data_IF_155279683690
#
_entry.id   IF_155279683690
#
_cell.length_a   1.000
_cell.length_b   1.000
_cell.length_c   1.000
_cell.angle_alpha   90.00
_cell.angle_beta   90.00
_cell.angle_gamma   90.00
#
_symmetry.space_group_name_H-M   'P 1'
#
loop_
_entity.id
_entity.type
_entity.pdbx_description
1 polymer ?
#
# COMPACT_ATOMS: atom_id res chain seq x y z
N UNK A 1 16.99 -5.59 6.33
CA UNK A 1 15.98 -6.15 7.22
C UNK A 1 15.34 -5.36 7.96
N UNK A 2 14.88 -4.13 7.80
CA UNK A 2 14.01 -3.31 8.29
C UNK A 2 12.78 -3.64 7.22
N UNK A 3 12.42 -4.01 6.44
CA UNK A 3 11.61 -4.75 5.83
C UNK A 3 11.02 -5.96 6.27
N UNK A 4 11.65 -6.67 6.79
CA UNK A 4 11.36 -7.96 7.28
C UNK A 4 10.61 -7.85 8.73
N UNK A 5 10.97 -6.84 9.40
CA UNK A 5 10.66 -6.35 10.63
C UNK A 5 9.75 -5.69 10.59
N UNK A 6 9.02 -5.32 9.70
CA UNK A 6 8.09 -4.08 9.51
C UNK A 6 7.72 -2.56 9.66
N UNK A 7 9.49 -2.44 9.72
CA UNK A 7 9.60 -0.87 10.23
C UNK A 7 10.57 -0.53 9.08
N UNK A 8 10.43 -0.72 7.89
CA UNK A 8 10.97 -0.24 6.54
C UNK A 8 10.71 1.98 6.54
N UNK A 9 9.48 1.99 7.06
CA UNK A 9 9.30 3.42 7.16
C UNK A 9 9.93 4.35 8.14
N UNK A 10 10.45 3.68 9.47
CA UNK A 10 10.58 4.27 10.59
C UNK A 10 12.81 4.09 9.99
N UNK A 11 12.78 3.34 9.19
CA UNK A 11 14.43 3.00 8.60
C UNK A 11 14.40 4.37 7.62
N UNK A 12 13.35 4.66 6.81
CA UNK A 12 13.35 5.65 6.17
C UNK A 12 13.75 6.87 6.82
N UNK A 13 12.87 7.52 7.84
CA UNK A 13 13.00 8.54 8.46
C UNK A 13 14.53 8.46 9.48
N UNK A 14 14.78 7.73 10.14
CA UNK A 14 15.87 7.58 10.56
C UNK A 14 16.77 7.72 9.55
N UNK A 15 17.42 7.06 8.54
CA UNK A 15 18.37 7.30 7.33
C UNK A 15 18.06 8.69 7.06
N UNK A 16 17.09 9.89 7.25
CA UNK A 16 16.44 10.93 6.10
C UNK A 16 16.73 10.79 4.57
N UNK A 17 16.12 9.57 4.60
CA UNK A 17 16.28 9.65 2.51
C UNK A 17 14.67 10.16 2.40
N UNK A 18 14.99 11.19 1.31
CA UNK A 18 13.51 11.90 0.73
C UNK A 18 13.12 10.97 0.03
N UNK A 19 11.65 10.37 -0.33
CA UNK A 19 10.76 9.85 -0.85
C UNK A 19 10.83 10.62 -2.05
N UNK A 20 10.80 11.99 -2.18
CA UNK A 20 10.85 12.21 -3.28
C UNK A 20 11.64 12.77 -4.31
N UNK A 21 13.06 12.37 -3.73
CA UNK A 21 14.41 12.99 -4.28
C UNK A 21 15.10 11.68 -4.44
N UNK A 22 15.10 11.14 -5.75
CA UNK A 22 15.34 10.33 -6.02
C UNK A 22 17.36 10.46 -5.88
N UNK A 23 17.51 9.40 -5.09
CA UNK A 23 18.41 9.22 -4.24
C UNK A 23 19.61 8.43 -5.50
N UNK A 24 20.93 8.66 -5.59
CA UNK A 24 21.40 8.01 -6.53
C UNK A 24 21.70 6.21 -6.76
N UNK A 25 21.35 5.53 -5.19
CA UNK A 25 21.78 4.38 -5.13
C UNK A 25 20.08 3.83 -4.25
N UNK A 26 19.23 4.07 -4.95
CA UNK A 26 17.89 3.96 -4.29
C UNK A 26 18.03 2.18 -3.76
N UNK A 27 17.51 2.05 -2.76
CA UNK A 27 17.60 0.49 -2.02
C UNK A 27 16.76 -0.17 -2.97
N UNK A 28 16.13 -1.42 -3.55
CA UNK A 28 15.22 -2.07 -3.95
C UNK A 28 14.00 -2.37 -3.18
N UNK A 29 13.82 -2.05 -1.96
CA UNK A 29 13.11 -2.36 -1.10
C UNK A 29 12.22 -0.81 -0.28
N UNK A 30 12.66 -0.06 -1.06
CA UNK A 30 12.28 1.54 0.04
C UNK A 30 10.70 1.47 -0.32
N UNK A 31 10.06 0.70 -1.26
CA UNK A 31 8.24 0.75 -1.57
C UNK A 31 7.95 0.24 -0.52
N UNK A 32 8.49 -0.81 -0.17
CA UNK A 32 8.55 -1.53 1.53
C UNK A 32 8.15 -1.10 2.88
N UNK A 33 7.87 0.23 2.53
CA UNK A 33 8.13 1.42 3.94
C UNK A 33 6.19 1.55 3.67
N UNK A 34 5.14 1.52 3.04
CA UNK A 34 4.26 1.35 2.68
C UNK A 34 3.41 -0.10 3.50
N UNK A 35 4.02 -0.87 3.43
CA UNK A 35 3.70 -2.49 3.83
C UNK A 35 3.66 -2.73 5.56
N UNK A 36 5.02 -1.75 5.76
CA UNK A 36 5.48 -1.35 7.09
C UNK A 36 4.23 -0.78 7.66
N UNK A 37 4.15 0.35 7.53
CA UNK A 37 3.05 1.00 7.74
C UNK A 37 1.80 0.73 7.99
N UNK A 38 1.18 -0.11 7.15
CA UNK A 38 -0.13 -1.21 7.03
C UNK A 38 -0.28 -1.94 8.43
N UNK A 39 0.89 -3.05 8.36
CA UNK A 39 0.82 -3.54 9.17
C UNK A 39 1.36 -3.17 10.33
N UNK A 40 1.80 -1.98 10.98
CA UNK A 40 2.21 -1.41 12.09
C UNK A 40 0.45 -0.98 12.69
N UNK A 41 -0.43 -0.17 11.37
CA UNK A 41 -1.88 0.20 11.58
C UNK A 41 -2.95 -0.54 12.09
N UNK A 42 -2.32 -2.18 11.53
CA UNK A 42 -3.57 -3.26 11.71
C UNK A 42 -3.23 -4.17 13.24
N UNK A 43 -1.94 -3.64 13.53
CA UNK A 43 -1.63 -3.95 14.67
C UNK A 43 -2.23 -3.46 16.10
N UNK A 44 -2.15 -1.57 15.47
CA UNK A 44 -2.71 -0.78 16.11
C UNK A 44 -4.47 -0.77 16.24
N UNK A 45 -4.94 -1.12 15.34
CA UNK A 45 -6.01 -1.19 15.13
C UNK A 45 -6.57 -2.29 15.95
N UNK A 46 -5.97 -3.53 15.66
CA UNK A 46 -6.12 -4.74 17.23
C UNK A 46 -6.32 -4.34 18.56
N UNK A 47 -5.00 -3.37 18.89
CA UNK A 47 -5.58 -3.15 20.20
C UNK A 47 -6.60 -2.06 20.21
N UNK A 48 -6.84 -1.31 19.26
CA UNK A 48 -7.79 -0.46 19.91
C UNK A 48 -9.06 -1.21 19.85
N UNK A 49 -9.00 -1.63 19.47
CA UNK A 49 -10.39 -2.78 19.29
C UNK A 49 -10.50 -3.92 20.61
N UNK A 50 -9.40 -4.44 20.59
CA UNK A 50 -9.66 -4.79 22.24
C UNK A 50 -9.66 -4.26 23.40
N UNK A 51 -9.04 -2.62 23.42
CA UNK A 51 -9.36 -1.68 24.19
C UNK A 51 -11.15 -1.55 24.76
N UNK A 52 -11.10 -1.46 23.24
CA UNK A 52 -12.49 -0.93 23.40
C UNK A 52 -13.39 -1.92 23.46
N UNK A 53 -13.72 -2.74 23.14
CA UNK A 53 -13.93 -4.18 24.11
C UNK A 53 -13.66 -4.16 25.48
N UNK A 54 -12.66 -4.38 25.96
CA UNK A 54 -12.29 -4.28 27.31
C UNK A 54 -13.05 -3.13 28.06
N UNK A 55 -13.27 -1.82 27.75
CA UNK A 55 -13.80 -1.19 28.25
C UNK A 55 -15.50 -1.09 27.54
N UNK A 56 -15.72 -2.34 27.83
CA UNK A 56 -17.45 -2.38 27.30
C UNK A 56 -17.87 -0.78 26.28
N UNK A 57 -16.93 -0.47 26.01
CA UNK A 57 -18.00 0.61 24.72
C UNK A 57 -19.20 0.21 23.61
N UNK A 58 -20.02 1.26 23.93
CA UNK A 58 -20.98 1.04 23.57
C UNK A 58 -21.08 2.09 21.78
N UNK A 59 -21.40 1.21 20.90
CA UNK A 59 -21.18 1.75 19.27
C UNK A 59 -20.95 2.84 19.03
N UNK A 60 -21.96 3.75 19.56
CA UNK A 60 -21.86 5.08 19.55
C UNK A 60 -20.26 5.96 19.96
N UNK A 61 -19.46 5.04 20.95
CA UNK A 61 -18.70 5.57 21.95
C UNK A 61 -17.33 4.85 20.86
N UNK A 62 -17.15 3.72 20.26
CA UNK A 62 -16.55 3.16 19.21
C UNK A 62 -16.44 4.18 18.07
N UNK A 63 -17.88 4.63 17.32
CA UNK A 63 -17.45 5.57 16.17
C UNK A 63 -16.93 7.13 16.86
N UNK A 64 -17.28 7.50 17.54
CA UNK A 64 -16.72 9.00 18.25
C UNK A 64 -14.90 8.81 18.84
N UNK A 65 -14.85 7.66 19.16
CA UNK A 65 -13.17 7.46 18.93
C UNK A 65 -12.55 7.06 17.72
N UNK A 66 -13.15 6.61 17.07
CA UNK A 66 -12.58 6.51 15.81
C UNK A 66 -12.80 7.63 15.13
N UNK A 67 -13.92 8.59 15.03
CA UNK A 67 -13.78 10.03 14.41
C UNK A 67 -12.93 10.98 14.97
N UNK A 68 -12.59 10.70 16.49
CA UNK A 68 -11.32 11.65 16.80
C UNK A 68 -9.86 11.26 16.72
N UNK A 69 -9.61 9.76 16.61
CA UNK A 69 -8.27 9.60 16.36
C UNK A 69 -8.49 10.09 14.21
N UNK A 70 -9.08 9.68 13.55
CA UNK A 70 -9.37 10.59 12.02
C UNK A 70 -9.06 11.55 12.19
N UNK A 71 -9.62 12.59 12.74
CA UNK A 71 -9.48 14.09 13.11
C UNK A 71 -7.54 14.34 13.75
N UNK A 72 -7.49 13.96 14.95
CA UNK A 72 -6.31 14.10 15.48
C UNK A 72 -5.74 13.57 14.56
N UNK A 73 -5.19 12.52 13.85
CA UNK A 73 -4.28 12.18 13.13
C UNK A 73 -3.95 13.18 11.67
N UNK A 74 -5.16 13.81 11.07
CA UNK A 74 -5.32 14.56 9.91
C UNK A 74 -4.78 15.78 10.45
N UNK A 75 -5.09 16.28 12.03
CA UNK A 75 -4.80 17.85 12.31
C UNK A 75 -3.17 17.84 12.40
N UNK A 76 -2.65 16.29 13.13
CA UNK A 76 -1.31 15.67 13.20
C UNK A 76 -0.25 16.31 12.38
N UNK A 77 -0.99 15.63 11.20
CA UNK A 77 -0.24 16.00 10.09
C UNK A 77 -0.04 17.28 9.18
N UNK A 78 -1.03 17.46 9.16
CA UNK A 78 -0.94 19.31 8.57
C UNK A 78 -0.65 20.33 9.42
N UNK A 79 -0.28 20.25 10.86
CA UNK A 79 0.49 20.61 11.85
C UNK A 79 1.63 20.11 12.32
N UNK A 80 2.44 19.21 11.92
CA UNK A 80 3.55 18.50 11.93
C UNK A 80 4.33 19.15 10.72
N UNK A 81 3.54 19.04 9.54
CA UNK A 81 4.08 19.62 8.30
C UNK A 81 4.32 20.80 8.10
N UNK A 82 3.94 21.63 8.86
CA UNK A 82 3.77 23.15 9.02
C UNK A 82 5.27 23.30 10.32
N UNK A 83 5.36 22.50 10.96
CA UNK A 83 6.34 22.67 11.97
C UNK A 83 7.61 23.04 11.13
N UNK A 84 7.67 21.32 10.44
CA UNK A 84 8.85 20.79 9.77
C UNK A 84 9.36 21.02 8.57
N UNK A 85 8.38 21.51 7.43
CA UNK A 85 8.52 21.66 6.19
C UNK A 85 9.02 21.01 5.36
N UNK A 86 9.19 19.20 5.86
CA UNK A 86 9.96 17.92 5.34
C UNK A 86 8.76 17.01 5.27
N UNK A 87 8.46 17.22 3.64
CA UNK A 87 7.16 16.29 3.06
C UNK A 87 7.32 14.79 3.44
N UNK A 88 8.97 14.44 3.27
CA UNK A 88 9.07 12.96 3.06
C UNK A 88 8.93 12.28 4.63
N UNK A 89 9.47 13.09 5.91
CA UNK A 89 8.85 12.99 7.12
C UNK A 89 7.66 12.16 7.63
N UNK A 90 7.02 13.43 7.42
CA UNK A 90 5.59 13.61 7.48
C UNK A 90 4.60 12.22 6.84
N UNK A 91 5.09 12.16 5.62
CA UNK A 91 4.67 11.18 4.48
C UNK A 91 4.72 9.97 5.28
N UNK A 92 6.18 9.48 5.64
CA UNK A 92 6.42 8.61 6.21
C UNK A 92 5.71 7.79 7.83
N UNK A 93 5.41 8.68 8.29
CA UNK A 93 5.04 8.76 9.78
C UNK A 93 3.46 7.68 10.21
N UNK A 94 3.70 7.07 11.38
CA UNK A 94 2.44 6.23 11.18
C UNK A 94 0.85 6.87 11.54
N UNK A 95 1.61 7.76 12.25
CA UNK A 95 0.59 8.62 13.03
C UNK A 95 -0.36 9.96 11.88
N UNK A 96 0.59 10.17 11.15
CA UNK A 96 0.07 11.02 10.47
C UNK A 96 -0.94 10.54 8.86
N UNK A 97 -0.44 9.04 8.88
CA UNK A 97 -1.51 8.21 8.17
C UNK A 97 -2.84 7.36 8.76
N UNK A 98 -2.87 7.29 9.66
CA UNK A 98 -3.87 6.57 10.91
C UNK A 98 -5.45 7.07 10.34
N UNK A 99 -5.62 8.56 10.08
CA UNK A 99 -7.06 8.86 9.58
C UNK A 99 -7.23 8.45 8.28
N UNK A 100 -6.31 7.64 7.55
CA UNK A 100 -6.91 6.79 5.99
C UNK A 100 -7.41 5.88 6.39
N UNK A 101 -6.54 4.76 7.65
CA UNK A 101 -7.03 3.69 8.14
C UNK A 101 -8.55 3.49 8.96
N UNK A 102 -8.50 4.81 10.04
CA UNK A 102 -10.05 5.14 10.75
C UNK A 102 -10.74 5.20 9.80
N UNK A 103 -10.64 6.09 8.70
CA UNK A 103 -11.72 6.25 8.00
C UNK A 103 -12.58 4.73 7.21
N UNK A 104 -11.82 4.05 6.64
CA UNK A 104 -12.23 2.90 6.75
C UNK A 104 -12.52 2.06 7.45
N UNK A 105 -12.21 1.75 8.71
CA UNK A 105 -12.66 1.27 10.14
C UNK A 105 -14.30 1.98 10.19
N UNK A 106 -14.96 3.61 10.05
CA UNK A 106 -15.63 4.38 9.94
C UNK A 106 -16.79 3.88 9.37
N UNK A 107 -16.43 3.97 7.73
CA UNK A 107 -16.83 3.16 6.49
C UNK A 107 -17.81 2.13 6.84
N UNK A 108 -16.90 1.51 7.59
CA UNK A 108 -17.99 0.02 7.56
C UNK A 108 -18.55 0.01 8.97
N UNK A 109 -18.41 1.15 10.20
CA UNK A 109 -19.19 1.21 11.14
C UNK A 109 -20.79 2.03 10.65
N UNK A 110 -20.57 2.85 9.64
CA UNK A 110 -21.75 3.45 8.66
C UNK A 110 -22.43 2.46 7.88
N UNK A 111 -21.82 1.12 7.29
CA UNK A 111 -22.41 0.47 6.59
C UNK A 111 -23.20 -0.55 7.45
N UNK A 112 -22.33 -1.17 8.49
CA UNK A 112 -22.97 -2.01 8.90
C UNK A 112 -23.99 -1.71 10.05
N UNK A 113 -24.41 -0.39 10.13
CA UNK A 113 -25.31 0.93 10.61
C UNK A 113 -26.42 0.72 10.07
N UNK A 114 -26.37 0.60 8.76
CA UNK A 114 -27.46 0.91 8.38
C UNK A 114 -27.89 2.25 7.93
N UNK A 115 -26.91 3.13 8.70
CA UNK A 115 -26.94 4.38 8.16
C UNK A 115 -26.25 5.44 7.17
N UNK A 116 -26.29 4.11 5.95
CA UNK A 116 -26.51 4.28 4.42
C UNK A 116 -27.93 4.39 4.21
N UNK A 117 -28.70 5.11 3.48
CA UNK A 117 -30.05 4.68 2.82
C UNK A 117 -30.34 3.33 2.38
N UNK A 118 -31.24 2.98 3.02
CA UNK A 118 -31.19 1.31 2.67
C UNK A 118 -31.35 1.09 1.40
N UNK A 119 -31.17 0.16 0.27
CA UNK A 119 -30.96 -0.24 -0.96
C UNK A 119 -32.53 0.29 -1.73
N UNK A 120 -33.77 -0.05 -0.72
CA UNK A 120 -34.87 -0.18 -1.42
C UNK A 120 -34.97 1.47 -1.74
N UNK A 121 -34.63 2.44 -0.97
CA UNK A 121 -35.27 3.74 -1.04
C UNK A 121 -34.17 5.14 -1.42
N UNK A 122 -32.77 4.09 -2.04
CA UNK A 122 -32.09 4.99 -2.72
C UNK A 122 -32.01 5.09 -4.44
N UNK A 123 -31.88 6.46 -4.51
CA UNK A 123 -32.10 6.64 -5.57
C UNK A 123 -31.33 6.32 -6.88
N UNK A 124 -31.12 5.74 -7.40
CA UNK A 124 -30.09 5.10 -8.28
C UNK A 124 -29.30 6.18 -9.20
N UNK A 125 -30.14 6.77 -9.67
CA UNK A 125 -29.86 7.88 -10.20
C UNK A 125 -28.73 8.72 -9.83
N UNK A 126 -29.21 8.81 -8.44
CA UNK A 126 -28.30 9.97 -7.89
C UNK A 126 -27.27 9.51 -7.31
N UNK A 127 -27.16 8.50 -6.70
CA UNK A 127 -25.56 7.27 -6.28
C UNK A 127 -24.70 7.46 -7.98
N UNK A 128 -24.99 6.94 -9.21
CA UNK A 128 -24.35 7.11 -10.14
C UNK A 128 -24.13 8.19 -10.46
N UNK A 129 -24.59 9.32 -10.35
CA UNK A 129 -24.29 11.00 -10.25
C UNK A 129 -22.84 10.84 -9.83
N UNK A 130 -23.72 10.60 -8.20
CA UNK A 130 -22.48 10.92 -7.37
C UNK A 130 -21.27 10.00 -7.20
N UNK A 131 -21.12 9.23 -8.05
CA UNK A 131 -20.28 8.01 -8.19
C UNK A 131 -18.72 8.71 -9.68
N UNK A 132 -19.83 9.33 -10.47
CA UNK A 132 -19.06 9.82 -11.28
C UNK A 132 -18.53 10.98 -11.30
N UNK A 133 -18.82 11.96 -10.32
CA UNK A 133 -18.20 13.21 -9.37
C UNK A 133 -17.24 12.58 -8.57
N UNK A 134 -17.50 11.49 -7.98
CA UNK A 134 -16.30 11.42 -7.09
C UNK A 134 -15.08 10.52 -7.46
N UNK A 135 -15.48 10.02 -8.55
CA UNK A 135 -14.48 9.61 -9.98
C UNK A 135 -13.80 10.41 -10.54
N UNK A 136 -14.45 11.82 -11.07
CA UNK A 136 -13.73 12.83 -11.69
C UNK A 136 -12.83 13.47 -10.26
N UNK A 137 -13.36 13.50 -9.38
CA UNK A 137 -12.47 14.35 -8.24
C UNK A 137 -11.54 13.17 -7.94
N UNK A 138 -11.73 12.35 -8.47
CA UNK A 138 -10.19 11.43 -7.82
C UNK A 138 -8.86 10.98 -8.37
N UNK A 139 -9.81 11.04 -10.00
CA UNK A 139 -8.63 11.55 -10.93
C UNK A 139 -7.77 13.12 -11.16
N UNK A 140 -8.79 14.22 -10.94
CA UNK A 140 -8.71 15.56 -11.01
C UNK A 140 -7.61 15.40 -9.99
N UNK A 141 -7.65 15.10 -8.56
CA UNK A 141 -6.47 14.88 -7.29
C UNK A 141 -5.34 14.38 -8.16
N UNK A 142 -5.15 13.19 -8.58
CA UNK A 142 -4.20 12.64 -9.53
C UNK A 142 -3.50 13.03 -10.26
N UNK A 143 -4.02 13.70 -11.14
CA UNK A 143 -3.72 15.03 -11.75
C UNK A 143 -2.85 15.98 -12.15
N UNK A 144 -3.34 16.71 -10.95
CA UNK A 144 -3.34 18.13 -10.57
C UNK A 144 -2.11 18.33 -9.40
N UNK A 145 -1.94 17.16 -8.06
CA UNK A 145 -1.09 17.75 -6.64
C UNK A 145 -0.18 16.12 -6.94
N UNK A 146 1.13 16.70 -6.52
CA UNK A 146 2.07 16.04 -6.63
C UNK A 146 2.61 16.12 -5.09
N UNK A 147 3.39 15.09 -4.46
CA UNK A 147 3.73 15.11 -3.07
C UNK A 147 4.62 16.33 -2.63
N UNK A 148 5.25 17.17 -3.65
CA UNK A 148 5.96 17.85 -2.81
C UNK A 148 5.11 19.19 -2.56
N UNK A 149 3.74 19.23 -3.02
CA UNK A 149 2.86 20.54 -2.78
C UNK A 149 2.34 20.57 -1.07
N UNK A 150 2.84 21.52 -0.45
CA UNK A 150 2.25 21.89 0.74
C UNK A 150 0.37 20.89 1.17
N UNK A 151 -0.24 21.81 0.30
CA UNK A 151 -1.55 21.69 0.48
C UNK A 151 -1.97 20.12 0.08
N UNK A 152 -1.17 19.23 -0.35
CA UNK A 152 -1.07 17.81 0.12
C UNK A 152 -1.46 17.26 1.66
N UNK A 153 -0.25 17.93 2.37
CA UNK A 153 -0.15 17.87 3.51
C UNK A 153 -1.29 18.21 4.24
N UNK A 154 -1.71 19.53 4.13
CA UNK A 154 -3.19 20.24 4.60
C UNK A 154 -4.14 19.76 4.50
N UNK A 155 -4.81 18.94 3.53
CA UNK A 155 -5.79 19.00 3.04
C UNK A 155 -6.36 17.78 2.08
N UNK A 156 -5.28 17.98 0.95
CA UNK A 156 -5.71 16.75 -0.33
C UNK A 156 -5.83 15.40 0.12
N UNK A 157 -4.64 14.76 0.57
CA UNK A 157 -4.83 13.68 2.06
C UNK A 157 -5.73 13.31 2.45
N UNK A 158 -6.30 14.01 3.41
CA UNK A 158 -7.63 13.57 3.80
C UNK A 158 -8.99 13.46 2.75
N UNK A 159 -8.74 14.56 2.53
CA UNK A 159 -10.03 15.05 0.83
C UNK A 159 -9.95 13.78 -0.34
N UNK A 160 -9.02 13.05 -0.53
CA UNK A 160 -8.54 12.10 -1.30
C UNK A 160 -8.62 10.77 -0.47
N UNK A 161 -8.84 10.62 0.82
CA UNK A 161 -8.95 9.76 1.33
C UNK A 161 -10.51 9.48 1.72
N UNK A 162 -11.43 10.38 1.90
CA UNK A 162 -12.81 10.86 1.68
C UNK A 162 -13.42 10.26 0.88
N UNK A 163 -13.01 10.71 -0.55
CA UNK A 163 -13.18 10.67 -2.22
C UNK A 163 -13.22 9.07 -2.22
N UNK A 164 -12.10 8.69 -1.87
CA UNK A 164 -11.67 6.87 -2.14
C UNK A 164 -12.71 5.70 -1.02
N UNK A 165 -12.61 6.62 0.15
CA UNK A 165 -13.68 5.97 1.32
C UNK A 165 -15.03 5.55 0.50
N UNK A 166 -15.46 7.20 -0.22
CA UNK A 166 -17.55 7.16 -1.12
C UNK A 166 -16.83 6.11 -2.12
N UNK A 167 -16.36 6.09 -3.15
CA UNK A 167 -16.05 5.19 -3.91
C UNK A 167 -16.17 3.88 -3.89
N UNK A 168 -15.26 3.26 -2.76
CA UNK A 168 -15.22 1.94 -1.92
C UNK A 168 -16.81 1.67 -1.34
N UNK A 169 -17.62 2.90 -0.70
CA UNK A 169 -19.28 3.20 -0.94
C UNK A 169 -19.92 2.70 -2.06
N UNK A 170 -19.53 2.90 -2.88
CA UNK A 170 -20.59 2.63 -4.05
C UNK A 170 -20.09 1.51 -4.98
N UNK A 171 -19.23 0.98 -5.00
CA UNK A 171 -18.33 -0.24 -5.64
C UNK A 171 -19.32 -1.45 -4.47
N UNK A 172 -19.28 -0.90 -3.56
CA UNK A 172 -19.87 -2.08 -2.55
C UNK A 172 -21.74 -2.81 -2.73
N UNK A 173 -22.42 -1.33 -3.60
CA UNK A 173 -23.40 -0.91 -3.69
C UNK A 173 -23.83 -2.42 -5.35
N UNK A 174 -25.14 -2.73 -5.27
CA UNK A 174 -25.19 -3.69 -6.20
C UNK A 174 -26.22 -2.29 -6.98
N UNK A 175 -26.29 -2.18 -8.54
CA UNK A 175 -27.33 -1.55 -8.99
C UNK A 175 -26.71 -0.01 -9.38
N UNK A 176 -25.24 0.29 -8.96
CA UNK A 176 -24.42 1.42 -9.07
C UNK A 176 -23.53 1.11 -10.19
N UNK A 177 -23.21 1.56 -11.73
CA UNK A 177 -22.78 1.61 -12.78
C UNK A 177 -21.40 1.33 -12.36
N UNK A 178 -20.69 2.21 -11.39
CA UNK A 178 -19.09 1.36 -10.81
C UNK A 178 -18.78 0.04 -10.11
N UNK A 179 -20.13 -0.38 -8.93
CA UNK A 179 -19.68 -1.77 -8.75
C UNK A 179 -19.81 -2.93 -10.09
N UNK A 180 -20.36 -2.71 -11.22
CA UNK A 180 -20.64 -4.07 -12.53
C UNK A 180 -18.84 -3.42 -13.57
N UNK A 181 -18.36 -2.16 -13.14
CA UNK A 181 -17.23 -1.83 -14.04
C UNK A 181 -16.14 -2.72 -13.20
N UNK A 182 -15.85 -2.20 -11.50
CA UNK A 182 -14.93 -2.90 -10.41
C UNK A 182 -14.88 -4.76 -10.95
N UNK A 183 -16.39 -5.04 -10.57
CA UNK A 183 -16.60 -6.19 -10.29
C UNK A 183 -16.27 -7.12 -11.64
N UNK A 184 -15.92 -6.80 -12.81
CA UNK A 184 -15.42 -7.47 -14.23
C UNK A 184 -14.38 -8.34 -13.83
N UNK A 185 -14.41 -9.01 -14.77
CA UNK A 185 -13.31 -10.56 -14.51
C UNK A 185 -12.29 -9.93 -14.07
N UNK A 186 -11.61 -9.04 -15.43
CA UNK A 186 -10.27 -8.28 -15.82
C UNK A 186 -9.77 -7.42 -14.74
N UNK A 187 -10.85 -6.84 -13.83
CA UNK A 187 -10.81 -6.12 -12.74
C UNK A 187 -10.41 -7.04 -11.61
N UNK A 188 -11.50 -7.54 -11.11
CA UNK A 188 -10.76 -8.90 -10.10
C UNK A 188 -9.66 -10.07 -10.16
N UNK A 189 -8.99 -9.83 -11.39
CA UNK A 189 -8.30 -10.97 -11.96
C UNK A 189 -6.85 -10.07 -11.45
N UNK A 190 -6.47 -8.79 -11.64
CA UNK A 190 -5.93 -8.08 -11.48
C UNK A 190 -5.73 -7.46 -10.18
N UNK A 191 -6.70 -7.45 -9.15
CA UNK A 191 -7.19 -6.79 -7.73
C UNK A 191 -6.50 -8.11 -6.99
N UNK A 192 -6.92 -9.64 -7.64
CA UNK A 192 -6.06 -10.71 -6.63
C UNK A 192 -5.06 -10.46 -6.64
N UNK A 193 -4.15 -10.29 -7.58
CA UNK A 193 -2.70 -10.22 -7.89
C UNK A 193 -1.79 -8.84 -7.61
N UNK A 194 -2.90 -7.84 -6.95
CA UNK A 194 -2.10 -6.65 -6.52
C UNK A 194 -1.05 -6.51 -6.41
N UNK A 195 -0.51 -7.62 -5.08
CA UNK A 195 -0.08 -7.91 -4.11
C UNK A 195 1.10 -8.19 -4.27
N UNK A 196 1.16 -9.07 -5.47
CA UNK A 196 1.89 -9.53 -5.99
C UNK A 196 2.94 -8.61 -6.65
N UNK A 197 1.59 -8.08 -7.70
CA UNK A 197 2.36 -7.08 -9.00
C UNK A 197 3.04 -5.92 -7.49
N UNK A 198 3.08 -5.17 -6.66
CA UNK A 198 3.11 -4.58 -5.97
C UNK A 198 4.75 -4.71 -5.50
N UNK A 199 5.00 -6.08 -5.11
CA UNK A 199 6.08 -6.82 -4.70
C UNK A 199 7.17 -6.67 -5.51
N UNK A 200 7.02 -7.20 -6.70
CA UNK A 200 8.07 -7.37 -8.00
C UNK A 200 7.93 -5.94 -8.59
N UNK A 201 7.06 -5.02 -8.72
CA UNK A 201 7.44 -3.94 -9.62
C UNK A 201 8.34 -2.76 -9.46
N UNK A 202 8.32 -2.59 -8.08
CA UNK A 202 9.95 -1.47 -7.70
C UNK A 202 11.50 -2.17 -8.06
N UNK A 203 11.01 -3.40 -7.10
CA UNK A 203 12.91 -4.04 -7.27
C UNK A 203 13.36 -4.71 -8.71
N UNK A 204 12.23 -5.22 -9.64
CA UNK A 204 12.39 -5.32 -11.29
C UNK A 204 12.86 -3.77 -11.87
N UNK A 205 11.90 -2.93 -11.57
CA UNK A 205 12.39 -1.51 -12.77
C UNK A 205 13.91 -1.14 -12.20
N UNK A 206 14.01 -1.55 -10.95
CA UNK A 206 15.26 -0.52 -10.48
C UNK A 206 16.70 -1.58 -10.98
N UNK A 207 16.78 -3.08 -10.82
CA UNK A 207 17.39 -3.75 -10.86
C UNK A 207 17.83 -4.16 -12.13
N UNK A 208 16.59 -4.85 -12.85
CA UNK A 208 16.83 -5.32 -14.35
C UNK A 208 17.18 -4.95 -15.16
N UNK A 209 17.19 -3.17 -15.62
CA UNK A 209 17.91 -2.68 -16.17
C UNK A 209 19.56 -2.57 -16.34
N UNK A 210 20.32 -3.03 -15.47
CA UNK A 210 21.30 -3.25 -15.06
C UNK A 210 22.51 -4.23 -15.85
N UNK A 211 21.29 -5.09 -15.98
CA UNK A 211 21.74 -6.30 -16.88
C UNK A 211 21.09 -6.29 -18.07
N UNK A 212 20.43 -5.50 -18.79
CA UNK A 212 19.86 -5.33 -19.60
C UNK A 212 20.78 -4.38 -20.47
N UNK A 213 22.39 -3.70 -19.42
CA UNK A 213 22.55 -2.33 -20.81
C UNK A 213 23.01 -2.67 -22.19
N UNK A 214 22.98 -3.71 -22.53
CA UNK A 214 23.25 -4.04 -24.01
C UNK A 214 22.14 -4.02 -24.71
N UNK A 215 21.29 -3.79 -24.81
CA UNK A 215 20.11 -3.23 -25.14
C UNK A 215 19.72 -2.15 -25.35
N UNK A 216 19.92 -1.77 -26.76
CA UNK A 216 19.96 -0.04 -26.99
C UNK A 216 18.01 0.49 -26.88
N UNK A 217 17.62 -1.19 -27.68
CA UNK A 217 15.81 -0.85 -27.54
C UNK A 217 15.22 -0.59 -26.40
N UNK A 218 14.58 0.85 -25.98
CA UNK A 218 13.93 0.83 -25.06
C UNK A 218 12.66 0.07 -24.67
N UNK A 219 11.99 -0.10 -26.12
CA UNK A 219 10.68 -0.82 -25.85
C UNK A 219 11.09 -1.98 -25.51
N UNK A 220 12.40 -2.82 -25.98
CA UNK A 220 12.39 -4.29 -25.40
C UNK A 220 12.92 -4.27 -24.55
N UNK A 221 13.23 -3.26 -23.76
CA UNK A 221 13.61 -3.22 -22.12
C UNK A 221 12.78 -3.01 -21.48
N UNK A 222 11.80 -2.26 -21.47
CA UNK A 222 10.27 -2.09 -20.62
C UNK A 222 9.81 -3.46 -20.85
N UNK A 223 9.39 -4.04 -22.21
CA UNK A 223 9.16 -4.91 -22.37
C UNK A 223 9.26 -6.50 -21.59
N UNK A 224 10.48 -6.21 -21.87
CA UNK A 224 11.18 -7.70 -21.03
C UNK A 224 10.93 -7.64 -18.74
N UNK A 225 11.13 -6.13 -18.83
CA UNK A 225 10.53 -5.77 -17.59
C UNK A 225 9.51 -6.18 -17.14
N UNK A 226 7.90 -5.71 -18.28
CA UNK A 226 6.74 -5.91 -17.54
C UNK A 226 6.47 -7.14 -17.44
N UNK A 227 6.94 -8.53 -18.29
CA UNK A 227 7.17 -9.40 -18.82
C UNK A 227 7.36 -10.54 -17.50
N UNK A 228 8.64 -10.12 -17.45
CA UNK A 228 9.44 -10.35 -15.67
C UNK A 228 8.34 -10.27 -14.57
N UNK A 229 8.06 -9.06 -14.45
CA UNK A 229 7.24 -8.62 -13.01
C UNK A 229 5.91 -9.67 -13.16
N UNK A 230 4.92 -9.60 -14.32
CA UNK A 230 4.51 -10.47 -14.81
C UNK A 230 3.97 -12.03 -14.20
N UNK A 231 5.29 -12.44 -14.70
CA UNK A 231 5.77 -13.89 -14.64
C UNK A 231 6.09 -14.32 -12.95
N UNK A 232 6.75 -12.88 -12.44
CA UNK A 232 7.26 -13.96 -10.88
C UNK A 232 5.72 -12.81 -9.96
N UNK A 233 5.08 -12.56 -10.58
CA UNK A 233 4.13 -11.88 -9.62
C UNK A 233 3.05 -12.88 -9.50
N UNK A 234 2.72 -13.91 -10.47
CA UNK A 234 1.85 -15.20 -11.05
C UNK A 234 2.62 -15.81 -9.90
N UNK A 235 3.89 -16.64 -10.55
CA UNK A 235 4.21 -17.17 -9.64
C UNK A 235 4.39 -17.46 -8.03
N UNK A 236 4.65 -15.79 -7.41
CA UNK A 236 4.54 -15.18 -6.36
C UNK A 236 2.55 -15.42 -5.92
N UNK A 237 1.73 -15.29 -6.69
CA UNK A 237 -0.01 -15.46 -6.20
C UNK A 237 0.10 -17.07 -6.37
N UNK A 238 0.13 -18.10 -7.24
CA UNK A 238 0.14 -19.05 -7.05
C UNK A 238 0.57 -19.77 -6.17
N UNK A 239 1.81 -19.93 -5.59
CA UNK A 239 2.50 -20.41 -4.60
C UNK A 239 1.83 -20.01 -3.06
N UNK A 240 1.93 -18.93 -2.89
CA UNK A 240 1.56 -18.28 -1.74
C UNK A 240 -0.09 -17.32 -1.17
N UNK A 241 -0.75 -17.08 -2.12
CA UNK A 241 -1.79 -15.95 -2.37
C UNK A 241 -3.11 -16.93 -2.62
N UNK A 242 -3.11 -17.91 -3.68
CA UNK A 242 -4.06 -18.88 -4.04
C UNK A 242 -4.81 -19.54 -2.79
N UNK A 243 -3.88 -20.18 -2.47
CA UNK A 243 -4.72 -21.27 -1.31
C UNK A 243 -4.83 -20.39 0.02
N UNK A 244 -4.98 -19.47 -0.17
CA UNK A 244 -5.24 -18.87 0.99
C UNK A 244 -6.73 -18.49 1.55
N UNK A 245 -6.75 -18.95 2.36
CA UNK A 245 -8.09 -18.69 3.65
C UNK A 245 -9.25 -17.31 2.44
N UNK A 246 -9.94 -18.04 2.19
CA UNK A 246 -10.97 -17.15 2.27
C UNK A 246 -11.27 -15.75 3.24
N UNK A 247 -11.00 -14.67 2.69
CA UNK A 247 -11.47 -13.79 4.07
C UNK A 247 -12.60 -13.45 4.09
N UNK A 248 -13.34 -13.95 5.13
CA UNK A 248 -15.29 -14.02 5.19
C UNK A 248 -15.58 -12.49 5.79
N UNK A 249 -15.29 -11.76 4.06
CA UNK A 249 -15.77 -10.61 3.80
C UNK A 249 -17.12 -10.89 3.23
N UNK A 250 -17.97 -10.78 3.96
CA UNK A 250 -19.09 -10.85 3.69
C UNK A 250 -20.35 -11.78 4.40
N UNK A 251 -19.43 -12.87 4.94
CA UNK A 251 -20.05 -14.35 5.31
C UNK A 251 -19.90 -14.07 7.25
N UNK A 252 -19.03 -13.43 7.68
CA UNK A 252 -18.99 -12.79 9.04
C UNK A 252 -20.37 -12.26 9.67
N UNK A 253 -21.19 -12.45 10.01
CA UNK A 253 -22.92 -12.48 10.21
C UNK A 253 -22.61 -12.21 12.11
N UNK A 254 -21.66 -12.03 12.25
CA UNK A 254 -20.92 -11.86 13.54
C UNK A 254 -19.64 -11.58 14.04
N UNK A 255 -19.48 -10.41 14.98
CA UNK A 255 -17.87 -10.35 15.19
C UNK A 255 -17.05 -11.24 16.20
N UNK A 256 -17.62 -12.22 16.07
CA UNK A 256 -17.36 -13.48 17.01
C UNK A 256 -16.97 -15.02 15.98
N UNK A 257 -17.40 -14.78 14.91
CA UNK A 257 -17.12 -15.43 13.95
C UNK A 257 -15.84 -14.90 13.32
N UNK A 258 -15.72 -13.75 12.82
CA UNK A 258 -14.38 -12.58 12.77
C UNK A 258 -13.11 -13.18 13.31
N UNK A 259 -13.40 -13.04 15.04
CA UNK A 259 -12.57 -13.45 15.94
C UNK A 259 -12.11 -14.87 16.07
N UNK A 260 -12.71 -15.81 15.72
CA UNK A 260 -12.52 -17.42 15.83
C UNK A 260 -11.90 -17.47 14.58
N UNK A 261 -12.18 -16.95 13.40
CA UNK A 261 -11.52 -16.82 12.13
C UNK A 261 -10.18 -16.48 11.94
N UNK A 262 -9.90 -15.13 12.68
CA UNK A 262 -9.05 -14.62 12.73
C UNK A 262 -7.69 -15.52 14.15
N UNK A 263 -8.10 -16.38 14.73
CA UNK A 263 -7.60 -16.83 15.40
C UNK A 263 -6.97 -17.63 15.56
N UNK A 264 -7.97 -18.45 14.24
CA UNK A 264 -7.60 -20.18 14.03
C UNK A 264 -6.55 -19.71 12.13
N UNK A 265 -6.52 -18.51 11.54
CA UNK A 265 -5.99 -18.18 10.46
C UNK A 265 -5.19 -17.39 10.30
N UNK A 266 -5.13 -16.55 11.36
CA UNK A 266 -3.94 -14.99 11.21
C UNK A 266 -2.99 -15.72 11.31
N UNK A 267 -1.98 -16.99 12.48
CA UNK A 267 -0.19 -17.89 12.32
C UNK A 267 -0.40 -18.30 10.51
N UNK A 268 -1.11 -18.72 10.10
CA UNK A 268 -1.32 -19.66 8.75
C UNK A 268 -0.78 -18.41 7.99
N UNK A 269 -1.90 -17.57 7.48
CA UNK A 269 -1.50 -15.97 7.21
C UNK A 269 -0.33 -15.10 7.36
N UNK A 270 0.31 -14.97 8.67
CA UNK A 270 1.54 -14.36 8.51
C UNK A 270 2.47 -14.96 8.32
N UNK A 271 2.68 -16.21 8.81
CA UNK A 271 4.04 -17.39 8.01
C UNK A 271 4.01 -17.54 6.43
N UNK A 272 2.72 -17.23 5.65
CA UNK A 272 2.99 -17.42 4.35
C UNK A 272 3.30 -15.89 3.67
N UNK A 273 3.24 -15.23 4.28
CA UNK A 273 3.27 -13.44 4.28
C UNK A 273 4.80 -13.26 4.23
N UNK A 274 5.15 -14.10 5.61
CA UNK A 274 6.86 -13.85 5.45
C UNK A 274 7.47 -15.16 4.76
N UNK A 275 7.14 -16.38 4.68
CA UNK A 275 7.82 -17.26 3.14
C UNK A 275 7.95 -16.45 2.06
N UNK A 276 6.63 -15.61 1.30
CA UNK A 276 6.53 -15.05 0.32
C UNK A 276 7.72 -13.65 0.09
N UNK A 277 7.82 -12.65 1.26
CA UNK A 277 8.55 -12.05 1.65
C UNK A 277 9.54 -12.09 1.60
N UNK A 278 10.16 -13.24 2.30
CA UNK A 278 11.94 -14.22 2.73
C UNK A 278 12.16 -14.32 1.20
N UNK A 279 11.46 -15.31 0.32
CA UNK A 279 11.53 -15.62 -1.14
C UNK A 279 11.55 -14.17 -1.66
N UNK A 280 11.13 -13.40 -1.95
CA UNK A 280 11.82 -12.14 -2.64
C UNK A 280 12.28 -11.37 -2.13
N UNK A 281 13.23 -11.44 -0.46
CA UNK A 281 14.16 -10.82 0.04
C UNK A 281 15.45 -11.99 -1.27
N UNK A 282 15.30 -13.23 -0.80
CA UNK A 282 16.32 -13.98 -0.93
C UNK A 282 16.93 -14.25 -2.15
N UNK A 283 15.87 -14.08 -3.11
CA UNK A 283 16.01 -13.92 -5.02
C UNK A 283 16.71 -12.31 -5.16
N UNK A 284 15.85 -11.01 -4.47
CA UNK A 284 16.88 -9.86 -4.36
C UNK A 284 18.44 -9.58 -3.97
N UNK A 285 18.44 -10.48 -2.92
CA UNK A 285 19.72 -10.52 -1.84
C UNK A 285 20.83 -11.28 -3.07
N UNK A 286 19.96 -12.28 -3.60
CA UNK A 286 21.26 -12.69 -4.63
C UNK A 286 21.66 -12.30 -5.55
N UNK A 287 20.77 -11.35 -6.38
CA UNK A 287 20.93 -10.94 -7.69
C UNK A 287 21.40 -9.31 -7.05
N UNK A 288 21.36 -8.51 -6.10
CA UNK A 288 22.19 -7.58 -5.70
C UNK A 288 23.60 -8.21 -5.70
N UNK A 289 23.73 -9.69 -4.78
CA UNK A 289 25.36 -9.94 -4.50
C UNK A 289 25.78 -10.12 -6.36
N UNK A 290 25.44 -10.44 -7.03
CA UNK A 290 25.68 -10.59 -8.33
C UNK A 290 26.16 -8.91 -9.08
N UNK A 291 25.34 -7.85 -9.03
CA UNK A 291 25.74 -7.14 -9.37
C UNK A 291 26.78 -6.56 -8.61
N UNK A 292 26.95 -5.99 -6.95
CA UNK A 292 28.37 -5.91 -6.35
C UNK A 292 29.30 -6.85 -7.04
N UNK A 293 29.20 -8.22 -7.50
CA UNK A 293 30.58 -8.92 -7.67
C UNK A 293 30.73 -7.82 -9.16
N UNK A 294 29.89 -8.19 -10.02
CA UNK A 294 30.14 -7.35 -11.02
C UNK A 294 31.04 -6.21 -11.23
N UNK A 295 30.40 -5.30 -10.34
CA UNK A 295 30.88 -4.18 -10.23
C UNK A 295 32.47 -4.10 -9.46
N UNK A 296 32.64 -4.85 -8.74
CA UNK A 296 34.16 -4.68 -8.14
C UNK A 296 34.96 -5.46 -9.38
N UNK A 297 34.36 -6.70 -9.95
CA UNK A 297 35.16 -7.17 -11.26
C UNK A 297 35.74 -5.71 -11.87
N UNK A 298 34.58 -5.19 -12.78
CA UNK A 298 34.97 -3.80 -13.38
C UNK A 298 35.73 -2.82 -13.44
N UNK A 299 35.74 -1.92 -11.77
CA UNK A 299 37.00 -1.27 -10.70
C UNK A 299 38.11 -2.53 -10.89
N UNK A 300 37.87 -3.32 -11.06
CA UNK A 300 39.37 -4.04 -10.77
C UNK A 300 39.76 -3.81 -11.87
N UNK A 301 39.19 -3.98 -13.08
CA UNK A 301 39.76 -4.11 -14.71
C UNK A 301 40.27 -2.36 -14.97
N UNK A 302 39.02 -1.78 -14.41
CA UNK A 302 39.78 -0.36 -14.65
C UNK A 302 40.91 0.50 -13.83
N UNK A 303 41.05 -0.55 -12.56
CA UNK A 303 42.53 0.14 -12.20
C UNK A 303 44.22 -0.58 -12.93
N UNK A 304 43.98 -1.96 -13.26
CA UNK A 304 44.44 -2.53 -13.87
C UNK A 304 44.89 -1.76 -15.24
N UNK A 305 44.05 -1.20 -16.04
CA UNK A 305 44.09 -0.90 -17.32
C UNK A 305 45.08 1.05 -17.08
N UNK A 306 44.38 1.66 -15.80
CA UNK A 306 45.47 2.93 -15.52
C UNK A 306 46.90 2.38 -14.86
N UNK A 307 46.87 1.46 -14.43
CA UNK A 307 48.34 0.99 -14.15
C UNK A 307 49.18 0.67 -15.24
N UNK A 308 48.43 0.02 -16.35
CA UNK A 308 49.54 -0.20 -17.37
C UNK A 308 49.54 0.89 -18.28
N UNK A 309 49.10 2.46 -18.02
CA UNK A 309 49.04 3.43 -18.91
C UNK A 309 49.65 4.13 -18.63
N UNK A 310 50.30 4.22 -17.06
CA UNK A 310 51.27 4.77 -15.99
C UNK A 310 52.88 4.04 -16.29
N UNK A 311 52.98 2.72 -17.16
CA UNK A 311 54.18 2.35 -16.88
C UNK A 311 54.25 2.89 -18.57
#
# INVERSE_FOLDING_TARGET
>A
LSALFFVNNDYQIFSQQSYFVQSANPSPFVHLWYISLYVQLLIFGFFVRKFMKKMNFLRMQEFVLLAFLTIASAVGMAALYWLEQEPSHVYYLVSTRLFSFTLGALLSYIHEGKLLIPEEHSNKTILNVASVICMGAFIWMLLTFNGMQAEVYYMIMLLSSIVVALLVSFVIREGVWLHYIISFKGFTFLGKRSYSYYLWFYPIHLILPSFLRGLEDYWLNVSIQWITIIVLAELTYQLFEKERIPLPIGQAHSPYQLTAYMKSNLPKGLKHFGMAFSLVYLVFAGLAGIGFAQEKDQTSLVREVEEKIRK
#
